data_IF_744122005150
#
_entry.id   IF_744122005150
#
_cell.length_a   1.000
_cell.length_b   1.000
_cell.length_c   1.000
_cell.angle_alpha   90.00
_cell.angle_beta   90.00
_cell.angle_gamma   90.00
#
_symmetry.space_group_name_H-M   'P 1'
#
loop_
_entity.id
_entity.type
_entity.pdbx_description
1 polymer ?
#
# COMPACT_ATOMS: atom_id res chain seq x y z
N UNK A 1 0.40 -27.07 -0.84
CA UNK A 1 -0.88 -26.98 -1.56
C UNK A 1 -0.63 -25.19 -2.17
N UNK A 2 -0.69 -25.21 -3.13
CA UNK A 2 0.07 -23.79 -4.15
C UNK A 2 -0.78 -22.40 -4.16
N UNK A 3 -1.09 -22.11 -2.85
CA UNK A 3 -1.51 -21.00 -2.69
C UNK A 3 -0.22 -19.73 -2.15
N UNK A 4 0.70 -20.08 -1.73
CA UNK A 4 1.60 -19.10 -1.50
C UNK A 4 2.96 -19.65 -2.21
N UNK A 5 3.87 -18.41 -2.58
CA UNK A 5 5.33 -18.93 -2.96
C UNK A 5 6.07 -18.56 -1.15
N UNK A 6 6.85 -19.97 -1.12
CA UNK A 6 7.56 -19.51 0.67
C UNK A 6 8.95 -19.96 0.64
N UNK A 7 9.26 -18.86 0.93
CA UNK A 7 11.09 -18.86 1.09
C UNK A 7 11.68 -19.32 2.00
N UNK A 8 12.24 -20.02 2.75
CA UNK A 8 12.85 -20.13 4.31
C UNK A 8 14.45 -19.93 4.32
N UNK A 9 14.36 -19.03 5.29
CA UNK A 9 15.98 -18.75 5.63
C UNK A 9 15.96 -19.60 7.22
N UNK A 10 17.58 -19.36 8.04
CA UNK A 10 17.94 -20.22 9.06
C UNK A 10 18.13 -19.05 9.99
N UNK A 11 17.78 -17.63 9.93
CA UNK A 11 18.15 -16.71 10.33
C UNK A 11 18.33 -15.38 10.10
N UNK A 12 18.20 -14.10 10.81
CA UNK A 12 17.83 -12.98 10.60
C UNK A 12 18.52 -12.19 9.16
N UNK A 13 20.04 -12.99 9.40
CA UNK A 13 20.62 -12.28 8.73
C UNK A 13 20.79 -12.33 7.23
N UNK A 14 20.19 -14.17 6.85
CA UNK A 14 20.11 -14.44 5.78
C UNK A 14 18.50 -13.89 5.65
N UNK A 15 17.50 -13.44 6.30
CA UNK A 15 16.17 -12.81 5.89
C UNK A 15 16.47 -11.30 5.50
N UNK A 16 17.19 -10.83 5.72
CA UNK A 16 17.28 -9.41 5.27
C UNK A 16 18.31 -9.52 3.91
N UNK A 17 19.19 -10.18 3.56
CA UNK A 17 20.42 -10.53 2.75
C UNK A 17 18.77 -10.67 1.31
N UNK A 18 18.17 -11.87 1.74
CA UNK A 18 16.71 -12.05 0.62
C UNK A 18 15.54 -10.95 0.71
N UNK A 19 15.27 -9.59 1.74
CA UNK A 19 14.83 -9.24 1.15
C UNK A 19 15.47 -7.97 0.83
N UNK A 20 16.42 -8.11 0.59
CA UNK A 20 16.82 -7.21 -0.60
C UNK A 20 16.97 -7.75 -2.01
N UNK A 21 16.95 -9.27 -1.80
CA UNK A 21 16.95 -9.36 -3.32
C UNK A 21 15.33 -9.47 -3.60
N UNK A 22 14.34 -9.99 -2.97
CA UNK A 22 13.08 -9.70 -3.65
C UNK A 22 12.53 -9.75 -1.93
N UNK A 23 11.84 -8.36 -1.60
CA UNK A 23 11.23 -8.28 -0.52
C UNK A 23 9.56 -9.11 -0.75
N UNK A 24 9.53 -9.95 0.36
CA UNK A 24 8.52 -10.61 0.40
C UNK A 24 6.79 -9.76 0.71
N UNK A 25 5.79 -10.53 0.63
CA UNK A 25 4.41 -10.04 0.75
C UNK A 25 4.17 -10.22 2.28
N UNK A 26 4.67 -11.14 3.10
CA UNK A 26 4.28 -11.32 4.56
C UNK A 26 5.55 -11.94 5.00
N UNK A 27 6.03 -12.06 6.50
CA UNK A 27 7.21 -12.59 6.89
C UNK A 27 6.36 -13.30 8.09
N UNK A 28 7.05 -14.34 8.75
CA UNK A 28 6.75 -15.04 9.41
C UNK A 28 8.22 -15.43 10.25
N UNK A 29 8.23 -14.66 11.44
CA UNK A 29 9.78 -15.17 11.73
C UNK A 29 9.80 -15.92 13.41
N UNK A 30 10.45 -16.46 14.06
CA UNK A 30 11.11 -16.67 15.01
C UNK A 30 11.60 -16.11 15.77
N UNK A 31 11.47 -15.86 17.73
CA UNK A 31 12.20 -15.08 17.96
C UNK A 31 13.50 -15.80 18.48
N UNK A 32 13.69 -17.30 18.76
CA UNK A 32 14.75 -17.86 18.72
C UNK A 32 15.53 -18.18 17.58
N UNK A 33 16.32 -17.31 16.79
CA UNK A 33 17.35 -17.40 15.96
C UNK A 33 18.75 -17.54 16.29
N UNK A 34 19.60 -17.82 14.97
CA UNK A 34 21.08 -17.71 15.45
C UNK A 34 21.74 -16.41 15.05
N UNK A 35 22.67 -16.02 15.20
CA UNK A 35 23.29 -14.99 14.70
C UNK A 35 22.30 -13.17 14.95
N UNK A 36 21.55 -13.46 14.43
CA UNK A 36 20.19 -12.49 14.35
C UNK A 36 18.75 -12.87 15.27
N UNK A 37 18.68 -12.10 16.28
CA UNK A 37 17.02 -12.61 16.32
C UNK A 37 16.32 -12.39 15.97
N UNK A 38 14.56 -12.81 16.11
CA UNK A 38 13.71 -12.29 15.25
C UNK A 38 13.34 -10.81 16.13
N UNK A 39 13.44 -10.34 17.08
CA UNK A 39 13.34 -8.99 17.57
C UNK A 39 14.26 -7.84 17.04
N UNK A 40 15.67 -8.44 16.52
CA UNK A 40 16.46 -7.12 16.23
C UNK A 40 16.08 -7.76 14.15
N UNK A 41 15.47 -8.62 13.70
CA UNK A 41 14.90 -8.59 12.50
C UNK A 41 14.22 -8.06 12.43
N UNK A 42 13.17 -7.85 13.25
CA UNK A 42 11.51 -7.02 12.99
C UNK A 42 11.95 -5.59 13.17
N UNK A 43 12.88 -5.27 13.79
CA UNK A 43 13.62 -3.61 14.52
C UNK A 43 13.96 -3.10 13.06
N UNK A 44 14.52 -3.77 12.05
CA UNK A 44 14.99 -3.48 11.10
C UNK A 44 14.12 -3.27 9.89
N UNK A 45 13.40 -4.20 10.03
CA UNK A 45 12.33 -4.27 8.75
C UNK A 45 11.52 -3.21 9.04
N UNK A 46 11.01 -2.77 10.34
CA UNK A 46 9.92 -1.77 10.97
C UNK A 46 10.52 -0.26 10.36
N UNK A 47 12.00 -0.19 10.95
CA UNK A 47 12.45 1.16 10.82
C UNK A 47 12.86 1.43 9.38
N UNK A 48 13.02 0.33 8.78
CA UNK A 48 12.99 0.96 6.61
C UNK A 48 12.12 1.16 6.20
N UNK A 49 11.99 2.46 5.46
CA UNK A 49 10.40 2.73 4.91
C UNK A 49 10.01 1.97 3.59
N UNK A 50 10.75 0.94 3.00
CA UNK A 50 10.77 0.36 1.70
C UNK A 50 10.36 -1.15 2.74
N UNK A 51 10.63 -1.49 3.72
CA UNK A 51 9.61 -2.55 4.20
C UNK A 51 8.76 -2.38 5.75
N UNK A 52 8.38 -1.22 6.21
CA UNK A 52 8.36 -1.25 7.27
C UNK A 52 6.36 -1.38 6.99
N UNK A 53 5.58 -1.71 6.07
CA UNK A 53 4.67 -1.80 5.73
C UNK A 53 4.35 -3.68 5.42
N UNK A 54 5.47 -4.49 5.69
CA UNK A 54 5.51 -5.65 4.90
C UNK A 54 4.51 -6.17 6.73
N UNK A 55 3.51 -6.86 6.50
CA UNK A 55 2.77 -7.65 7.38
C UNK A 55 3.65 -9.02 7.80
N UNK A 56 3.53 -8.70 9.52
CA UNK A 56 4.69 -9.66 10.14
C UNK A 56 4.17 -10.08 11.41
N UNK A 57 4.39 -11.92 11.48
CA UNK A 57 3.72 -12.16 12.53
C UNK A 57 5.16 -13.16 13.34
N UNK A 58 5.07 -12.86 14.20
CA UNK A 58 6.09 -14.04 15.07
C UNK A 58 5.56 -15.01 15.48
N UNK A 59 6.20 -16.47 15.95
CA UNK A 59 6.18 -17.30 16.58
C UNK A 59 7.04 -17.39 17.54
N UNK A 60 6.54 -18.15 18.77
CA UNK A 60 7.08 -17.76 19.86
C UNK A 60 7.08 -18.98 20.81
N UNK A 61 8.31 -20.24 21.30
CA UNK A 61 7.96 -20.45 22.63
C UNK A 61 7.88 -19.73 24.32
N UNK A 62 8.00 -18.79 23.80
CA UNK A 62 7.73 -17.65 25.28
C UNK A 62 6.69 -17.28 25.18
N UNK A 63 5.73 -17.50 26.16
CA UNK A 63 4.85 -17.17 26.42
C UNK A 63 4.32 -16.06 27.37
N UNK A 64 5.42 -14.96 27.84
CA UNK A 64 5.03 -14.08 28.91
C UNK A 64 4.27 -13.04 28.52
N UNK A 65 3.40 -11.85 29.20
CA UNK A 65 3.01 -11.17 28.85
C UNK A 65 4.02 -10.08 28.39
N UNK A 66 4.63 -10.00 28.97
CA UNK A 66 5.82 -9.01 29.00
C UNK A 66 6.53 -8.80 27.81
N UNK A 67 6.92 -10.21 27.46
CA UNK A 67 7.55 -10.81 25.70
C UNK A 67 6.53 -10.12 24.72
N UNK A 68 5.03 -10.56 24.90
CA UNK A 68 4.01 -10.11 24.10
C UNK A 68 4.28 -8.53 23.52
N UNK A 69 4.00 -7.62 24.62
CA UNK A 69 3.68 -5.99 24.94
C UNK A 69 4.82 -5.58 24.29
N UNK A 70 6.22 -6.19 24.06
CA UNK A 70 7.46 -5.68 23.87
C UNK A 70 7.43 -5.84 22.41
N UNK A 71 7.03 -7.09 21.61
CA UNK A 71 6.71 -7.69 20.27
C UNK A 71 5.84 -6.42 20.12
N UNK A 72 4.41 -6.47 20.43
CA UNK A 72 3.80 -5.44 19.88
C UNK A 72 4.04 -4.18 19.88
N UNK A 73 4.91 -3.88 20.87
CA UNK A 73 5.04 -1.88 20.60
C UNK A 73 5.90 -2.15 19.20
N UNK A 74 6.86 -2.85 18.97
CA UNK A 74 7.77 -2.83 17.48
C UNK A 74 6.71 -3.12 16.37
N UNK A 75 5.80 -3.01 16.69
CA UNK A 75 4.96 -3.03 15.44
C UNK A 75 4.71 -4.28 14.70
N UNK A 76 4.52 -5.29 15.09
CA UNK A 76 4.35 -6.53 14.50
C UNK A 76 2.78 -6.35 14.25
N UNK A 77 2.32 -7.47 13.47
CA UNK A 77 0.63 -7.17 13.13
C UNK A 77 0.43 -8.53 13.93
N UNK A 78 0.88 -9.72 14.35
CA UNK A 78 0.58 -10.88 15.30
C UNK A 78 1.85 -11.36 15.85
N UNK A 79 1.33 -12.20 17.37
CA UNK A 79 2.12 -12.95 17.69
C UNK A 79 1.25 -14.43 17.87
N UNK A 80 1.90 -15.31 17.56
CA UNK A 80 1.40 -16.69 17.76
C UNK A 80 2.15 -17.78 18.55
N UNK A 81 1.84 -17.93 20.31
CA UNK A 81 2.73 -19.02 20.69
C UNK A 81 2.95 -20.51 20.08
N UNK A 82 3.91 -21.07 20.11
CA UNK A 82 4.30 -22.44 20.35
C UNK A 82 3.73 -23.49 21.78
N UNK A 83 2.92 -24.52 21.39
CA UNK A 83 2.67 -25.06 19.89
C UNK A 83 1.53 -24.45 18.94
N UNK A 84 1.34 -24.57 17.71
CA UNK A 84 -0.06 -23.84 17.14
C UNK A 84 0.22 -25.11 16.11
N UNK A 85 -1.58 -24.84 15.73
CA UNK A 85 -2.03 -25.51 14.60
C UNK A 85 -1.76 -24.83 13.00
N UNK A 86 -1.23 -25.90 12.06
CA UNK A 86 -1.29 -24.99 10.54
C UNK A 86 -2.95 -24.35 10.37
N UNK A 87 -3.86 -24.60 10.67
CA UNK A 87 -5.23 -24.00 10.45
C UNK A 87 -5.56 -22.99 11.13
N UNK A 88 -4.60 -22.45 12.19
CA UNK A 88 -4.49 -21.36 13.15
C UNK A 88 -3.73 -20.37 12.16
N UNK A 89 -2.53 -20.98 12.25
CA UNK A 89 -1.75 -19.58 11.41
C UNK A 89 -2.20 -19.33 10.54
N UNK A 90 -2.61 -20.29 9.18
CA UNK A 90 -3.04 -20.06 8.22
C UNK A 90 -4.38 -19.07 7.90
N UNK A 91 -5.56 -19.41 9.40
CA UNK A 91 -6.53 -17.99 9.50
C UNK A 91 -6.24 -16.90 9.44
N UNK A 92 -5.03 -16.75 10.89
CA UNK A 92 -4.44 -15.81 11.14
C UNK A 92 -3.59 -14.73 10.00
N UNK A 93 -3.13 -15.57 8.91
CA UNK A 93 -2.27 -14.72 7.84
C UNK A 93 -3.70 -14.26 6.93
N UNK A 94 -4.63 -15.02 6.78
CA UNK A 94 -5.98 -14.39 6.03
C UNK A 94 -6.75 -13.45 6.24
N UNK A 95 -6.59 -13.42 7.38
CA UNK A 95 -7.66 -12.26 8.32
C UNK A 95 -6.45 -10.92 8.26
N UNK A 96 -5.15 -11.03 8.75
CA UNK A 96 -4.09 -9.90 8.23
C UNK A 96 -4.23 -8.97 6.86
N UNK A 97 -4.19 -10.57 6.36
CA UNK A 97 -4.41 -10.08 4.54
C UNK A 97 -5.26 -9.10 3.87
N UNK A 98 -6.58 -9.96 5.00
CA UNK A 98 -8.36 -8.94 4.97
C UNK A 98 -8.26 -7.60 5.42
N UNK A 99 -7.58 -7.34 6.24
CA UNK A 99 -7.47 -6.14 7.24
C UNK A 99 -6.51 -5.88 6.37
N UNK A 100 -5.86 -5.59 5.57
CA UNK A 100 -4.73 -4.59 5.00
C UNK A 100 -5.32 -4.28 3.90
N UNK A 101 -6.52 -5.34 3.24
CA UNK A 101 -7.35 -4.59 1.91
C UNK A 101 -8.25 -3.61 2.43
N UNK A 102 -8.67 -3.76 3.87
CA UNK A 102 -9.74 -2.67 4.30
C UNK A 102 -8.96 -1.39 4.30
N UNK A 103 -7.66 -1.60 4.96
CA UNK A 103 -6.62 -0.02 5.12
C UNK A 103 -6.35 0.81 4.09
N UNK A 104 -6.26 -0.30 2.68
CA UNK A 104 -5.79 -0.24 1.63
C UNK A 104 -6.88 0.99 0.63
N UNK A 105 -8.59 0.33 1.03
CA UNK A 105 -9.56 0.83 0.81
C UNK A 105 -9.18 2.13 1.08
N UNK A 106 -9.13 2.46 2.46
CA UNK A 106 -9.35 3.62 3.24
C UNK A 106 -7.96 4.64 2.76
N UNK A 107 -7.00 4.48 2.35
CA UNK A 107 -6.34 5.13 1.88
C UNK A 107 -6.93 5.55 0.36
N UNK A 108 -7.14 4.51 -0.06
CA UNK A 108 -7.47 5.58 -1.40
C UNK A 108 -8.80 6.05 -1.60
N UNK A 109 -9.84 6.52 -0.33
CA UNK A 109 -10.29 6.66 -0.61
C UNK A 109 -10.12 8.48 0.25
N UNK A 110 -8.99 8.08 1.23
CA UNK A 110 -8.15 9.55 1.49
C UNK A 110 -7.63 10.43 0.56
N UNK A 111 -7.01 9.72 -0.06
CA UNK A 111 -6.12 10.48 -1.35
C UNK A 111 -6.22 10.41 -2.64
N UNK A 112 -7.48 10.58 -2.72
CA UNK A 112 -8.12 10.68 -4.02
C UNK A 112 -8.28 9.84 -5.36
N UNK A 113 -8.17 8.14 -4.49
CA UNK A 113 -8.55 7.44 -5.66
C UNK A 113 -9.44 6.51 -4.98
N UNK A 114 -10.67 6.67 -6.07
CA UNK A 114 -11.86 6.15 -5.66
C UNK A 114 -11.91 4.52 -5.60
N UNK A 115 -11.71 3.51 -5.03
CA UNK A 115 -11.66 1.81 -4.94
C UNK A 115 -13.18 1.77 -5.74
N UNK A 116 -12.93 1.24 -6.51
CA UNK A 116 -14.20 0.13 -7.21
C UNK A 116 -14.87 -0.50 -5.81
N UNK A 117 -16.22 -0.37 -6.19
CA UNK A 117 -17.07 -0.65 -4.98
C UNK A 117 -17.60 -2.19 -5.48
N UNK A 118 -16.81 -2.77 -4.35
CA UNK A 118 -16.68 -4.42 -4.09
C UNK A 118 -17.25 -3.73 -2.47
N UNK A 119 -18.34 -4.48 -2.18
CA UNK A 119 -18.78 -3.93 -0.80
C UNK A 119 -18.51 -4.87 0.18
N UNK A 120 -16.74 -4.42 0.50
CA UNK A 120 -16.16 -5.14 1.86
C UNK A 120 -17.31 -5.22 3.17
N UNK A 121 -18.28 -5.75 3.45
CA UNK A 121 -19.07 -5.62 4.99
C UNK A 121 -17.83 -4.42 6.15
N UNK A 122 -18.20 -3.33 6.19
CA UNK A 122 -17.59 -2.29 7.27
C UNK A 122 -17.06 -2.92 8.40
N UNK A 123 -16.70 -3.66 8.22
CA UNK A 123 -15.44 -3.89 9.87
C UNK A 123 -14.72 -2.68 10.14
N UNK A 124 -16.05 -1.89 11.37
CA UNK A 124 -15.16 -0.99 11.63
C UNK A 124 -14.13 -0.90 12.72
N UNK A 125 -12.73 -1.63 11.71
CA UNK A 125 -11.23 -1.20 12.60
C UNK A 125 -10.48 -0.17 12.70
N UNK A 126 -10.29 0.42 13.95
CA UNK A 126 -9.53 1.77 14.58
C UNK A 126 -8.65 2.30 13.23
N UNK A 127 -8.99 3.60 13.23
CA UNK A 127 -7.57 4.29 12.08
C UNK A 127 -6.80 4.15 12.37
N UNK A 128 -6.04 3.71 14.22
CA UNK A 128 -5.06 3.61 15.19
C UNK A 128 -4.16 2.39 14.34
N UNK A 129 -3.95 2.07 13.48
CA UNK A 129 -3.63 1.08 12.68
C UNK A 129 -2.66 1.40 11.50
N UNK A 130 -2.58 2.46 11.40
CA UNK A 130 -1.79 3.44 9.86
C UNK A 130 -0.56 3.76 10.62
N UNK A 131 0.44 2.65 10.19
CA UNK A 131 2.05 2.92 10.49
C UNK A 131 1.91 4.66 10.02
N UNK A 132 2.97 5.18 10.81
CA UNK A 132 3.07 6.47 10.58
C UNK A 132 4.32 6.87 9.48
N UNK A 133 5.28 6.14 9.09
CA UNK A 133 5.65 5.96 8.14
C UNK A 133 4.84 5.77 6.85
N UNK A 134 3.74 5.40 6.56
CA UNK A 134 2.92 4.91 5.59
C UNK A 134 2.68 6.53 4.93
N UNK A 135 1.90 7.19 6.24
CA UNK A 135 1.66 8.32 6.55
C UNK A 135 1.91 9.23 5.61
N UNK A 136 3.47 9.37 6.38
CA UNK A 136 4.25 10.49 5.81
C UNK A 136 4.59 10.41 4.40
N UNK A 137 4.89 8.47 3.71
CA UNK A 137 5.18 8.80 2.66
C UNK A 137 4.02 8.98 1.78
N UNK A 138 2.73 8.42 2.19
CA UNK A 138 1.72 9.31 1.38
C UNK A 138 1.85 10.72 1.04
N UNK A 139 1.84 11.71 2.38
CA UNK A 139 2.17 13.28 2.51
C UNK A 139 2.74 13.44 1.30
N UNK A 140 3.78 13.03 1.44
CA UNK A 140 5.34 13.51 0.45
C UNK A 140 4.67 13.13 -0.87
N UNK A 141 4.19 12.04 -1.16
CA UNK A 141 3.83 11.69 -2.68
C UNK A 141 2.41 12.15 -3.03
N UNK A 142 1.67 12.80 -2.45
CA UNK A 142 0.53 13.83 -2.83
C UNK A 142 1.45 15.09 -2.95
N UNK A 143 2.21 15.45 -1.94
CA UNK A 143 2.74 16.77 -2.36
C UNK A 143 3.09 16.85 -3.81
N UNK A 144 4.13 15.88 -4.05
CA UNK A 144 4.64 15.82 -5.83
C UNK A 144 3.52 15.90 -6.73
N UNK A 145 2.26 14.66 -6.56
CA UNK A 145 1.81 14.93 -7.23
C UNK A 145 1.14 15.98 -7.85
N UNK A 146 0.49 17.17 -6.66
CA UNK A 146 0.36 18.69 -6.35
C UNK A 146 1.10 19.20 -7.31
N UNK A 147 2.27 19.54 -7.44
CA UNK A 147 3.30 19.91 -8.11
C UNK A 147 3.06 19.72 -9.88
N UNK A 148 3.36 18.00 -9.80
CA UNK A 148 3.50 17.57 -11.14
C UNK A 148 2.38 16.69 -11.83
N UNK A 149 1.18 17.00 -11.43
CA UNK A 149 0.32 16.08 -12.01
C UNK A 149 -0.31 16.86 -13.58
N UNK A 150 -0.34 17.89 -14.08
CA UNK A 150 -0.02 18.47 -15.23
C UNK A 150 0.65 18.27 -15.93
N UNK A 151 2.23 17.84 -15.70
CA UNK A 151 2.99 17.30 -16.63
C UNK A 151 2.93 16.39 -17.58
N UNK A 152 2.05 16.40 -18.79
CA UNK A 152 1.99 15.38 -19.67
C UNK A 152 3.20 13.75 -19.62
N UNK A 153 4.12 14.32 -19.18
CA UNK A 153 5.55 13.29 -19.24
C UNK A 153 5.48 12.73 -17.71
N UNK A 154 4.82 13.19 -17.02
CA UNK A 154 4.96 12.52 -15.36
C UNK A 154 5.28 11.05 -15.81
N UNK A 155 6.50 10.50 -15.07
CA UNK A 155 6.37 9.11 -15.08
C UNK A 155 6.73 8.24 -13.71
N UNK A 156 6.54 7.26 -13.80
CA UNK A 156 6.49 6.65 -12.36
C UNK A 156 7.84 6.75 -12.51
N UNK A 157 8.84 6.89 -13.17
CA UNK A 157 10.93 7.00 -12.69
C UNK A 157 10.52 8.29 -11.69
N UNK A 158 10.10 9.34 -12.63
CA UNK A 158 9.84 10.97 -11.69
C UNK A 158 9.72 10.33 -10.04
N UNK A 159 8.52 9.60 -10.00
CA UNK A 159 7.81 9.51 -8.52
C UNK A 159 8.88 9.16 -7.74
N UNK A 160 9.35 7.89 -8.16
CA UNK A 160 10.47 7.09 -7.50
C UNK A 160 11.40 7.69 -7.23
N UNK A 161 12.28 8.48 -8.07
CA UNK A 161 13.38 9.17 -7.87
C UNK A 161 13.02 10.18 -6.86
N UNK A 162 11.98 11.25 -7.00
CA UNK A 162 11.49 12.15 -5.88
C UNK A 162 11.47 11.55 -4.11
N UNK A 163 10.79 10.24 -3.97
CA UNK A 163 11.08 9.23 -3.35
C UNK A 163 11.95 8.71 -2.63
N UNK A 164 13.58 8.65 -3.53
CA UNK A 164 14.82 7.80 -3.37
C UNK A 164 14.60 6.81 -3.03
N UNK A 165 13.84 5.97 -4.32
CA UNK A 165 13.69 4.40 -4.14
C UNK A 165 13.67 3.90 -5.69
N UNK A 166 14.30 2.74 -6.00
CA UNK A 166 14.03 1.90 -7.11
C UNK A 166 12.49 1.83 -7.44
N UNK A 167 12.28 2.12 -8.59
CA UNK A 167 10.95 1.61 -9.26
C UNK A 167 10.49 0.29 -8.85
N UNK A 168 11.26 -0.75 -8.61
CA UNK A 168 10.58 -1.90 -8.26
C UNK A 168 9.96 -1.56 -6.77
N UNK A 169 10.85 -0.84 -5.59
CA UNK A 169 10.65 -0.57 -4.72
C UNK A 169 9.29 0.10 -4.33
N UNK A 170 9.58 1.18 -5.08
CA UNK A 170 8.09 2.25 -5.17
C UNK A 170 7.04 1.81 -5.64
N UNK A 171 6.89 0.48 -6.61
CA UNK A 171 6.30 0.00 -7.28
C UNK A 171 5.16 -0.84 -6.29
N UNK A 172 6.11 -1.49 -5.87
CA UNK A 172 5.41 -2.53 -4.61
C UNK A 172 4.92 -1.90 -3.22
N UNK A 173 5.77 -0.56 -2.36
CA UNK A 173 5.11 0.59 -1.66
C UNK A 173 3.97 1.15 -1.86
N UNK A 174 3.92 1.21 -3.05
CA UNK A 174 2.47 2.37 -3.20
C UNK A 174 1.48 1.02 -3.82
N UNK A 175 1.38 -0.02 -4.02
CA UNK A 175 0.77 -1.24 -4.10
C UNK A 175 0.52 -1.99 -3.03
N UNK A 176 1.46 -2.00 -1.92
CA UNK A 176 1.23 -2.49 -0.28
C UNK A 176 0.60 -1.58 0.32
N UNK A 177 0.07 0.05 -0.03
CA UNK A 177 -0.49 1.11 0.88
C UNK A 177 -1.64 1.15 0.09
N UNK A 178 -1.87 1.12 -1.30
CA UNK A 178 -3.11 1.70 -1.70
C UNK A 178 -3.52 0.60 -2.59
N UNK A 179 -3.15 -0.65 -2.84
CA UNK A 179 -3.86 -1.84 -3.56
C UNK A 179 -3.83 -1.78 -5.12
N UNK A 180 -3.29 -0.69 -5.78
CA UNK A 180 -3.36 -0.08 -6.70
C UNK A 180 -1.92 0.08 -7.84
N UNK A 181 -1.82 0.23 -8.61
CA UNK A 181 -0.10 0.54 -9.12
C UNK A 181 0.24 1.56 -9.46
N UNK A 182 1.03 2.62 -9.17
CA UNK A 182 1.91 3.92 -8.95
C UNK A 182 1.00 4.67 -10.35
N UNK A 183 0.74 3.52 -11.47
CA UNK A 183 0.34 4.47 -12.65
C UNK A 183 -1.09 4.30 -13.07
N UNK A 184 -1.27 3.93 -12.14
CA UNK A 184 -3.30 3.40 -11.83
C UNK A 184 -3.28 5.05 -11.09
N UNK A 185 -2.69 4.89 -10.14
CA UNK A 185 -2.68 6.12 -8.80
C UNK A 185 -2.29 7.45 -10.01
N UNK A 186 -1.04 7.97 -10.30
CA UNK A 186 -1.52 9.05 -11.19
C UNK A 186 -2.66 9.24 -11.98
N UNK A 187 -2.98 8.17 -13.07
CA UNK A 187 -4.30 8.22 -13.94
C UNK A 187 -5.64 8.45 -12.67
N UNK A 188 -5.55 8.10 -11.50
CA UNK A 188 -6.79 8.16 -10.83
C UNK A 188 -7.26 9.91 -10.29
N UNK A 189 -5.63 10.14 -9.63
CA UNK A 189 -5.02 11.57 -9.19
C UNK A 189 -5.80 12.76 -10.02
N UNK A 190 -5.06 12.43 -11.56
CA UNK A 190 -5.75 13.63 -12.54
C UNK A 190 -7.08 13.57 -12.98
N UNK A 191 -7.57 12.23 -12.43
CA UNK A 191 -8.86 12.20 -12.95
C UNK A 191 -10.02 12.79 -12.22
N UNK A 192 -9.31 12.22 -10.45
CA UNK A 192 -10.03 13.36 -9.45
C UNK A 192 -9.77 15.01 -10.00
N UNK A 193 -8.75 15.39 -9.79
CA UNK A 193 -8.28 16.77 -10.78
C UNK A 193 -9.07 17.67 -11.71
N UNK A 194 -9.04 16.69 -12.74
CA UNK A 194 -10.54 17.14 -13.68
C UNK A 194 -12.10 17.43 -12.93
N UNK A 195 -12.34 16.75 -11.93
CA UNK A 195 -14.00 17.01 -11.70
C UNK A 195 -14.28 19.04 -11.26
N UNK A 196 -13.06 19.29 -10.90
CA UNK A 196 -13.30 20.70 -10.39
C UNK A 196 -12.86 21.67 -11.84
N UNK A 197 -12.27 21.38 -13.14
CA UNK A 197 -11.91 21.73 -13.90
C UNK A 197 -13.41 21.54 -14.37
N UNK A 198 -13.98 20.36 -14.93
CA UNK A 198 -15.35 20.60 -15.20
C UNK A 198 -16.21 21.36 -14.92
N UNK A 199 -16.63 21.37 -13.99
CA UNK A 199 -17.35 22.12 -12.93
C UNK A 199 -16.97 23.59 -13.39
N UNK A 200 -16.26 24.54 -13.66
CA UNK A 200 -15.22 25.62 -13.74
C UNK A 200 -16.15 26.22 -15.53
N UNK A 201 -16.58 25.28 -15.83
CA UNK A 201 -16.77 25.27 -17.61
C UNK A 201 -16.08 25.24 -18.51
N UNK A 202 -14.82 25.16 -18.41
CA UNK A 202 -13.60 24.59 -19.67
C UNK A 202 -14.14 23.61 -19.92
N UNK A 203 -13.73 23.17 -21.40
CA UNK A 203 -13.93 22.19 -22.20
C UNK A 203 -13.14 21.23 -21.83
N UNK A 204 -14.21 19.67 -22.54
CA UNK A 204 -13.61 18.75 -21.93
C UNK A 204 -11.71 18.27 -22.71
N UNK A 205 -11.62 18.76 -23.91
CA UNK A 205 -10.57 19.19 -24.63
C UNK A 205 -9.49 20.17 -23.59
N UNK A 206 -9.61 20.83 -23.03
CA UNK A 206 -8.76 21.89 -22.13
C UNK A 206 -8.61 21.01 -20.77
N UNK A 207 -9.54 20.39 -20.32
CA UNK A 207 -9.63 19.93 -19.16
C UNK A 207 -8.42 18.52 -18.84
N UNK A 208 -8.45 18.12 -20.28
CA UNK A 208 -7.78 16.64 -20.55
C UNK A 208 -6.44 17.37 -20.30
N UNK A 209 -6.07 18.24 -21.12
CA UNK A 209 -4.42 18.92 -21.62
C UNK A 209 -4.52 19.38 -19.99
N UNK A 210 -5.03 20.24 -19.24
CA UNK A 210 -4.89 21.01 -17.80
C UNK A 210 -4.55 19.73 -17.10
N UNK A 211 -5.16 18.61 -16.92
CA UNK A 211 -4.62 17.29 -15.77
C UNK A 211 -3.56 16.70 -16.49
N UNK A 212 -3.08 16.94 -17.43
CA UNK A 212 -1.77 16.46 -17.84
C UNK A 212 -2.23 14.76 -18.84
N UNK A 213 -3.79 14.84 -19.05
CA UNK A 213 -3.63 13.89 -20.72
C UNK A 213 -3.09 14.08 -21.43
N UNK A 214 -2.34 13.65 -22.74
CA UNK A 214 -1.99 14.04 -23.85
C UNK A 214 -3.01 14.03 -25.01
N UNK A 215 -4.24 13.04 -24.91
CA UNK A 215 -5.31 12.22 -26.12
C UNK A 215 -7.11 12.29 -24.67
N UNK A 216 -7.37 13.77 -25.29
CA UNK A 216 -8.73 13.98 -24.58
C UNK A 216 -9.64 12.81 -24.77
N UNK A 217 -9.78 11.89 -25.70
CA UNK A 217 -10.55 10.79 -26.31
C UNK A 217 -10.32 9.42 -25.03
N UNK A 218 -8.91 9.78 -25.13
CA UNK A 218 -8.33 8.57 -23.93
C UNK A 218 -8.80 8.85 -22.24
N UNK A 219 -8.73 10.04 -22.27
CA UNK A 219 -9.24 10.61 -20.67
C UNK A 219 -10.90 10.32 -20.95
N UNK A 220 -11.76 10.91 -21.69
CA UNK A 220 -13.41 10.39 -21.52
C UNK A 220 -13.44 8.81 -21.50
N UNK A 221 -12.43 8.19 -22.41
CA UNK A 221 -12.67 6.62 -21.62
C UNK A 221 -12.39 6.55 -20.22
N UNK A 222 -11.20 6.96 -19.64
CA UNK A 222 -10.52 6.43 -18.61
C UNK A 222 -11.78 7.60 -17.00
N UNK A 223 -12.09 8.50 -17.79
CA UNK A 223 -13.25 8.71 -16.66
C UNK A 223 -14.37 8.14 -16.43
N UNK A 224 -14.87 7.98 -17.92
CA UNK A 224 -16.31 7.01 -17.79
C UNK A 224 -15.60 5.62 -16.99
N UNK A 225 -14.59 5.09 -17.23
CA UNK A 225 -14.17 3.88 -16.89
C UNK A 225 -14.02 4.07 -14.93
N UNK A 226 -13.53 5.08 -14.22
CA UNK A 226 -13.17 5.70 -13.06
C UNK A 226 -14.27 5.68 -12.44
N UNK A 227 -15.59 6.89 -12.69
CA UNK A 227 -16.69 7.16 -12.44
C UNK A 227 -18.12 6.87 -12.96
N UNK A 228 -17.76 5.59 -13.63
CA UNK A 228 -19.18 5.09 -14.55
C UNK A 228 -20.47 6.30 -14.59
N UNK A 229 -19.32 7.33 -15.37
CA UNK A 229 -20.53 8.14 -16.02
C UNK A 229 -19.44 9.16 -17.21
N UNK A 230 -19.93 9.34 -18.04
CA UNK A 230 -19.47 10.34 -19.01
C UNK A 230 -19.03 11.68 -18.71
N UNK A 231 -18.34 12.30 -19.41
CA UNK A 231 -18.07 13.99 -18.43
C UNK A 231 -19.27 14.90 -18.90
N UNK A 232 -19.96 14.43 -19.67
CA UNK A 232 -21.11 15.13 -20.05
C UNK A 232 -22.20 14.69 -18.94
N UNK A 233 -22.47 14.03 -18.63
CA UNK A 233 -23.51 13.56 -17.70
C UNK A 233 -22.66 13.94 -16.35
N UNK A 234 -21.60 14.02 -15.35
CA UNK A 234 -21.07 14.21 -15.07
C UNK A 234 -21.27 16.16 -14.76
N UNK A 235 -20.86 16.59 -15.74
CA UNK A 235 -21.59 18.28 -15.87
C UNK A 235 -22.34 18.36 -15.72
N UNK A 236 -23.81 17.64 -15.93
CA UNK A 236 -24.78 17.79 -15.95
C UNK A 236 -25.48 17.68 -14.28
N UNK A 237 -25.17 16.96 -14.06
CA UNK A 237 -25.86 16.23 -12.48
C UNK A 237 -24.88 16.72 -11.51
N UNK A 238 -23.80 17.59 -11.43
CA UNK A 238 -23.27 18.52 -10.18
C UNK A 238 -22.99 19.76 -10.74
#
# INVERSE_FOLDING_TARGET
SGTYRVVGVADGVMALEKIEEEIPDFIITDIMMPRMDGIELIRHIKENVNTCDIPLIILSAKSSVEDRIQCLQLGIDDYIPKPFSSDYLKSRIESLIRQRKVLQSAFLSKYGAQPKKEPLEAVAYPVSQIVPLDELFMQKLVGFMEENYSNPGLRVNDLAEFMNMSRSVFNRKVNGIMGISPIEYIKNYRLNKAKSFIQSGMSFSEVAFAVGFSDPGYFGKAFKKAFNQTLTEYKNNN
#
